data_IF_822043277733
#
_entry.id   IF_822043277733
#
_cell.length_a   1.000
_cell.length_b   1.000
_cell.length_c   1.000
_cell.angle_alpha   90.00
_cell.angle_beta   90.00
_cell.angle_gamma   90.00
#
_symmetry.space_group_name_H-M   'P 1'
#
loop_
_entity.id
_entity.type
_entity.pdbx_description
1 polymer ?
#
# COMPACT_ATOMS: atom_id res chain seq x y z
N UNK A 1 29.05 21.66 -18.84
CA UNK A 1 28.89 22.24 -17.22
C UNK A 1 27.39 22.18 -16.98
N UNK A 2 26.29 23.07 -17.52
CA UNK A 2 25.30 23.27 -17.58
C UNK A 2 24.13 22.09 -17.69
N UNK A 3 24.44 21.54 -18.89
CA UNK A 3 23.38 20.29 -19.43
C UNK A 3 23.42 19.34 -18.76
N UNK A 4 24.55 18.82 -17.16
CA UNK A 4 24.84 17.89 -16.48
C UNK A 4 23.74 18.33 -15.18
N UNK A 5 24.02 19.74 -15.01
CA UNK A 5 23.13 19.79 -13.79
C UNK A 5 22.05 19.69 -14.15
N UNK A 6 20.93 19.74 -15.40
CA UNK A 6 20.19 19.61 -15.50
C UNK A 6 19.14 18.34 -15.56
N UNK A 7 20.55 17.28 -15.77
CA UNK A 7 20.05 15.63 -15.82
C UNK A 7 19.50 14.85 -14.17
N UNK A 8 20.86 15.63 -13.52
CA UNK A 8 20.88 15.63 -12.18
C UNK A 8 19.64 15.82 -11.32
N UNK A 9 19.29 17.26 -11.64
CA UNK A 9 17.98 18.03 -11.00
C UNK A 9 16.31 16.96 -11.15
N UNK A 10 16.36 16.65 -12.86
CA UNK A 10 15.19 15.96 -13.16
C UNK A 10 15.05 14.28 -12.57
N UNK A 11 16.57 13.89 -12.53
CA UNK A 11 15.87 12.36 -11.94
C UNK A 11 15.66 12.75 -10.20
N UNK A 12 16.27 13.68 -9.31
CA UNK A 12 15.64 13.72 -7.84
C UNK A 12 14.23 14.62 -8.03
N UNK A 13 13.54 15.02 -9.12
CA UNK A 13 12.69 15.48 -9.37
C UNK A 13 11.18 14.73 -9.46
N UNK A 14 11.53 13.21 -10.32
CA UNK A 14 11.24 12.68 -11.13
C UNK A 14 10.63 11.13 -10.05
N UNK A 15 11.59 10.98 -9.11
CA UNK A 15 10.69 9.99 -7.41
C UNK A 15 10.53 11.10 -6.59
N UNK A 16 9.36 10.57 -6.35
CA UNK A 16 8.50 11.26 -4.94
C UNK A 16 9.37 10.71 -3.76
N UNK A 17 10.66 11.83 -3.03
CA UNK A 17 10.96 11.71 -1.77
C UNK A 17 10.49 10.54 -0.50
N UNK A 18 10.81 9.78 -0.69
CA UNK A 18 10.33 9.20 1.36
C UNK A 18 11.42 9.04 2.05
N UNK A 19 11.41 8.86 3.56
CA UNK A 19 12.25 8.60 4.22
C UNK A 19 12.42 7.54 4.78
N UNK A 20 11.42 6.67 5.02
CA UNK A 20 11.11 5.62 5.63
C UNK A 20 9.90 5.19 4.81
N UNK A 21 9.69 4.09 5.34
CA UNK A 21 8.50 2.73 4.99
C UNK A 21 7.78 2.41 6.33
N UNK A 22 6.62 2.79 6.21
CA UNK A 22 5.48 2.57 7.66
C UNK A 22 4.88 0.89 7.25
N UNK A 23 5.30 -0.25 7.61
CA UNK A 23 4.76 -1.70 7.74
C UNK A 23 3.56 -1.66 8.30
N UNK A 24 2.78 -1.56 8.30
CA UNK A 24 0.93 -1.78 8.77
C UNK A 24 0.64 -2.45 9.09
N UNK A 25 0.23 -3.47 10.27
CA UNK A 25 -0.89 -4.17 10.27
C UNK A 25 -1.41 -3.99 11.29
N UNK A 26 -2.76 -5.05 10.60
CA UNK A 26 -4.28 -5.23 10.99
C UNK A 26 -4.62 -6.19 12.16
N UNK A 27 -5.78 -6.03 13.04
CA UNK A 27 -6.02 -6.58 13.92
C UNK A 27 -7.56 -6.82 13.59
N UNK A 28 -7.57 -8.42 12.55
CA UNK A 28 -8.87 -8.05 12.35
C UNK A 28 -9.89 -8.42 13.20
N UNK A 29 -10.82 -8.59 14.31
CA UNK A 29 -11.32 -8.44 15.43
C UNK A 29 -11.64 -7.10 15.60
N UNK A 30 -10.85 -6.83 15.28
CA UNK A 30 -11.25 -5.22 16.24
C UNK A 30 -11.43 -4.50 14.97
N UNK A 31 -11.01 -4.37 13.53
CA UNK A 31 -11.05 -3.59 12.41
C UNK A 31 -12.90 -3.63 12.33
N UNK A 32 -13.39 -4.59 11.89
CA UNK A 32 -15.00 -4.90 11.42
C UNK A 32 -15.59 -3.85 13.26
N UNK A 33 -15.52 -4.29 13.91
CA UNK A 33 -15.64 -3.94 15.44
C UNK A 33 -16.25 -2.21 15.66
N UNK A 34 -15.14 -1.46 15.16
CA UNK A 34 -14.82 -0.25 14.94
C UNK A 34 -15.01 -0.02 13.66
N UNK A 35 -15.08 -0.27 12.44
CA UNK A 35 -15.44 0.57 11.42
C UNK A 35 -17.05 0.16 11.22
N UNK A 36 -18.06 0.64 10.59
CA UNK A 36 -19.39 0.53 9.93
C UNK A 36 -19.75 0.22 8.77
N UNK A 37 -18.46 -0.11 7.94
CA UNK A 37 -18.63 -0.94 6.35
C UNK A 37 -17.87 -2.14 5.89
N UNK A 38 -17.96 -2.84 7.22
CA UNK A 38 -17.95 -4.48 7.10
C UNK A 38 -19.27 -5.41 6.28
N UNK A 39 -18.62 -5.83 5.11
CA UNK A 39 -20.02 -6.79 4.62
C UNK A 39 -19.36 -8.63 4.81
N UNK A 40 -18.40 -8.99 4.79
CA UNK A 40 -17.91 -9.88 4.68
C UNK A 40 -16.86 -10.43 5.81
N UNK A 41 -16.87 -9.73 6.75
CA UNK A 41 -15.30 -10.02 7.66
C UNK A 41 -14.87 -11.37 7.85
N UNK A 42 -13.52 -11.33 7.86
CA UNK A 42 -12.82 -12.50 7.82
C UNK A 42 -12.46 -12.94 9.31
N UNK A 43 -12.66 -14.03 10.02
CA UNK A 43 -12.41 -14.08 11.84
C UNK A 43 -11.53 -14.78 11.64
N UNK A 44 -10.14 -14.01 11.63
CA UNK A 44 -8.73 -14.09 11.31
C UNK A 44 -8.19 -13.58 12.71
N UNK A 45 -7.73 -14.75 13.82
CA UNK A 45 -7.37 -13.64 15.17
C UNK A 45 -5.48 -14.22 15.10
N UNK A 46 -5.01 -13.38 14.26
CA UNK A 46 -3.93 -12.85 14.11
C UNK A 46 -3.37 -11.65 13.06
N UNK A 47 -2.20 -10.75 12.96
CA UNK A 47 -2.35 -9.66 12.34
C UNK A 47 -2.07 -9.98 10.99
N UNK A 48 -2.84 -8.84 10.49
CA UNK A 48 -2.42 -9.16 8.82
C UNK A 48 -1.89 -8.19 8.54
N UNK A 49 -0.98 -8.01 7.17
CA UNK A 49 -0.51 -7.16 6.63
C UNK A 49 -2.09 -5.89 6.21
N UNK A 50 -1.93 -4.59 6.61
CA UNK A 50 -2.19 -3.59 5.95
C UNK A 50 -2.26 -2.88 4.92
N UNK A 51 -1.26 -2.57 4.83
CA UNK A 51 -0.37 -1.89 3.87
C UNK A 51 1.29 -1.25 3.99
N UNK A 52 1.84 -1.23 2.92
CA UNK A 52 3.07 -0.42 3.35
C UNK A 52 3.08 0.36 2.71
N UNK A 53 3.81 1.79 3.27
CA UNK A 53 3.23 3.21 2.71
C UNK A 53 4.66 3.96 3.07
N UNK A 54 5.45 4.80 1.70
CA UNK A 54 6.12 6.18 2.56
C UNK A 54 6.34 6.44 3.11
N UNK A 55 6.63 7.52 3.95
CA UNK A 55 6.30 8.30 4.75
C UNK A 55 7.93 8.94 4.74
N UNK A 56 7.44 10.56 5.22
CA UNK A 56 8.35 11.13 5.57
C UNK A 56 8.65 11.85 6.99
N UNK A 57 9.88 11.97 7.86
CA UNK A 57 9.52 12.58 9.10
C UNK A 57 8.91 13.92 9.66
N UNK A 58 9.10 14.60 8.61
CA UNK A 58 8.29 16.43 8.67
C UNK A 58 7.15 16.37 8.74
N UNK A 59 6.34 15.40 7.37
CA UNK A 59 5.14 15.14 7.33
C UNK A 59 4.42 13.72 7.16
N UNK A 60 4.26 12.90 7.94
CA UNK A 60 4.21 11.55 7.77
C UNK A 60 2.68 10.81 6.97
N UNK A 61 1.88 12.03 6.86
CA UNK A 61 0.92 11.91 6.23
C UNK A 61 0.96 12.68 4.45
N UNK A 62 2.16 12.96 4.20
CA UNK A 62 2.02 13.69 3.03
C UNK A 62 2.38 12.62 1.87
N UNK A 63 1.28 13.19 0.84
CA UNK A 63 1.32 12.17 -0.21
C UNK A 63 2.87 11.92 -0.76
N UNK A 64 3.24 10.71 -1.34
CA UNK A 64 3.78 10.64 -2.54
C UNK A 64 2.98 10.66 -3.84
N UNK A 65 3.14 11.80 -4.77
CA UNK A 65 2.93 11.75 -6.55
C UNK A 65 3.53 11.09 -6.96
N UNK A 66 3.33 9.33 -7.13
CA UNK A 66 4.63 8.47 -7.67
C UNK A 66 3.48 8.15 -8.73
N UNK A 67 4.21 8.62 -10.06
CA UNK A 67 3.10 8.45 -11.06
C UNK A 67 3.49 7.07 -11.73
N UNK A 68 3.20 5.68 -10.94
CA UNK A 68 3.10 4.07 -11.07
C UNK A 68 2.79 3.68 -12.02
N UNK A 69 3.37 2.38 -12.77
CA UNK A 69 2.25 1.62 -13.43
C UNK A 69 1.13 1.19 -12.27
N UNK A 70 -0.98 1.19 -13.12
CA UNK A 70 -1.82 0.63 -12.16
C UNK A 70 -2.10 -1.01 -12.38
N UNK A 71 -2.18 -1.16 -11.26
CA UNK A 71 -2.19 -2.51 -10.64
C UNK A 71 -3.17 -3.83 -11.92
N UNK A 72 -1.92 -4.73 -11.92
CA UNK A 72 -2.24 -5.72 -12.92
C UNK A 72 -2.47 -7.03 -12.22
N UNK A 73 -3.62 -7.86 -11.85
CA UNK A 73 -3.70 -9.12 -11.41
C UNK A 73 -2.81 -10.05 -11.73
N UNK A 74 -2.43 -10.24 -13.24
CA UNK A 74 -1.55 -10.68 -13.69
C UNK A 74 -0.05 -11.14 -13.77
N UNK A 75 0.08 -10.09 -13.54
CA UNK A 75 1.46 -9.27 -12.85
C UNK A 75 1.66 -10.00 -11.42
N UNK A 76 0.85 -10.86 -10.65
CA UNK A 76 1.16 -11.78 -9.07
C UNK A 76 1.02 -12.66 -9.32
N UNK A 77 2.08 -13.34 -9.16
CA UNK A 77 2.26 -15.15 -9.77
C UNK A 77 1.89 -16.16 -8.73
N UNK A 78 1.19 -16.90 -9.20
CA UNK A 78 0.55 -17.95 -8.52
C UNK A 78 0.72 -18.54 -7.10
N UNK A 79 2.06 -18.40 -6.96
CA UNK A 79 3.08 -18.36 -5.54
C UNK A 79 2.85 -17.38 -4.64
N UNK A 80 3.63 -16.06 -5.45
CA UNK A 80 2.96 -15.06 -4.26
C UNK A 80 1.45 -14.39 -4.16
N UNK A 81 0.43 -15.00 -4.89
CA UNK A 81 -1.42 -15.19 -4.87
C UNK A 81 -0.91 -15.65 -3.70
N UNK A 82 -1.07 -17.15 -3.77
CA UNK A 82 -1.13 -17.67 -2.19
C UNK A 82 -0.63 -17.34 -0.92
N UNK A 83 0.68 -16.12 -0.75
CA UNK A 83 0.93 -16.09 0.58
C UNK A 83 0.23 -14.78 0.65
N UNK A 84 -0.13 -14.18 -0.59
CA UNK A 84 -1.07 -12.68 0.04
C UNK A 84 -2.11 -12.98 0.28
N UNK A 85 -2.85 -14.07 0.09
CA UNK A 85 -4.48 -14.58 0.38
C UNK A 85 -4.18 -14.79 2.35
N UNK A 86 -2.99 -15.02 2.67
CA UNK A 86 -2.84 -15.29 4.18
C UNK A 86 -2.38 -14.32 4.58
N UNK A 87 -1.52 -13.68 4.41
CA UNK A 87 -0.93 -12.49 5.14
C UNK A 87 -1.61 -10.98 4.54
N UNK A 88 -2.15 -10.87 3.95
CA UNK A 88 -2.34 -9.64 3.66
C UNK A 88 -3.94 -9.65 2.97
N UNK A 89 -5.06 -10.36 3.49
CA UNK A 89 -6.14 -10.51 3.16
C UNK A 89 -7.04 -8.93 3.15
N UNK A 90 -8.12 -9.04 2.20
CA UNK A 90 -9.35 -7.91 2.53
C UNK A 90 -10.41 -8.58 3.88
N UNK A 91 -10.32 -8.28 5.03
CA UNK A 91 -10.80 -8.44 6.21
C UNK A 91 -12.13 -7.99 6.43
N UNK A 92 -12.21 -6.52 5.53
CA UNK A 92 -13.79 -6.05 5.54
C UNK A 92 -14.49 -6.44 4.87
N UNK A 93 -14.39 -7.12 3.07
CA UNK A 93 -15.39 -7.07 2.03
C UNK A 93 -14.97 -8.41 1.67
N UNK A 94 -14.01 -9.03 2.02
CA UNK A 94 -13.35 -10.63 1.22
C UNK A 94 -13.04 -10.63 -0.11
N UNK A 95 -12.75 -8.77 -0.67
CA UNK A 95 -12.17 -8.78 -2.38
C UNK A 95 -10.69 -8.35 -2.28
N UNK A 96 -10.21 -9.95 -1.63
CA UNK A 96 -8.34 -9.60 -1.56
C UNK A 96 -7.70 -8.76 -3.17
N UNK A 97 -8.53 -9.04 -4.17
CA UNK A 97 -7.63 -8.37 -5.29
C UNK A 97 -7.94 -7.08 -5.60
N UNK A 98 -9.13 -6.36 -5.18
CA UNK A 98 -9.33 -5.27 -5.26
C UNK A 98 -8.91 -4.12 -3.65
N UNK A 99 -8.40 -4.99 -2.86
CA UNK A 99 -7.85 -4.52 -2.00
C UNK A 99 -6.49 -4.56 -2.05
N UNK A 100 -5.77 -4.89 -2.88
CA UNK A 100 -4.31 -5.14 -3.05
C UNK A 100 -4.28 -3.97 -4.15
N UNK A 101 -5.19 -3.66 -5.14
CA UNK A 101 -5.49 -2.77 -6.54
C UNK A 101 -5.67 -1.29 -5.04
N UNK A 102 -6.39 -1.38 -4.42
CA UNK A 102 -6.31 -0.04 -3.69
C UNK A 102 -4.98 0.47 -2.57
N UNK A 103 -4.61 -0.70 -2.50
CA UNK A 103 -3.29 -0.17 -1.98
C UNK A 103 -2.29 0.08 -2.75
N UNK A 104 -2.24 -0.69 -3.54
CA UNK A 104 -1.51 -0.47 -5.15
C UNK A 104 -1.38 1.10 -5.67
N UNK A 105 -2.56 1.48 -6.05
CA UNK A 105 -2.81 2.13 -7.14
C UNK A 105 -3.08 3.68 -6.12
N UNK A 106 -3.24 3.26 -5.09
CA UNK A 106 -3.34 4.65 -4.16
C UNK A 106 -2.12 5.61 -3.72
N UNK A 107 -1.95 7.17 -3.86
CA UNK A 107 -0.74 7.85 -3.48
C UNK A 107 -0.43 7.17 -2.12
N UNK A 108 0.50 6.95 -2.02
CA UNK A 108 0.69 7.15 -0.14
C UNK A 108 0.56 7.69 0.66
N UNK A 109 -0.75 7.81 1.18
CA UNK A 109 -1.24 8.53 2.41
C UNK A 109 -2.57 8.06 2.42
N UNK A 110 -2.32 7.21 4.13
CA UNK A 110 -3.39 8.03 5.34
C UNK A 110 -2.35 8.54 6.61
#
# INVERSE_FOLDING_TARGET
LVLGFAFFFCYVMSSGSYDYFQFVQQWPPTNCRVRTKCSKPRPLQYFTIHGLWPSNYSNPTMPSNCNGSKFDDRNVSPQLRNKLKRSWPDVESGNDTKFWEGEWNKPSTY
#
